data_IF_547718280274
#
_entry.id   IF_547718280274
#
_cell.length_a   1.000
_cell.length_b   1.000
_cell.length_c   1.000
_cell.angle_alpha   90.00
_cell.angle_beta   90.00
_cell.angle_gamma   90.00
#
_symmetry.space_group_name_H-M   'P 1'
#
loop_
_entity.id
_entity.type
_entity.pdbx_description
1 polymer ?
#
# COMPACT_ATOMS: atom_id res chain seq x y z
N UNK A 1 11.76 -0.27 5.59
CA UNK A 1 12.82 0.60 4.79
C UNK A 1 12.72 1.03 3.23
N UNK A 2 12.48 0.42 2.20
CA UNK A 2 12.41 0.55 1.05
C UNK A 2 11.07 1.67 0.73
N UNK A 3 9.78 1.33 1.41
CA UNK A 3 8.96 2.27 0.77
C UNK A 3 8.72 3.38 1.95
N UNK A 4 9.43 3.69 3.27
CA UNK A 4 9.82 4.72 3.91
C UNK A 4 10.35 5.63 3.52
N UNK A 5 11.62 4.62 2.43
CA UNK A 5 12.40 5.78 1.98
C UNK A 5 11.55 6.71 0.60
N UNK A 6 11.40 5.81 -0.26
CA UNK A 6 10.47 6.54 -1.37
C UNK A 6 9.48 7.48 -1.19
N UNK A 7 8.36 7.37 0.41
CA UNK A 7 7.56 8.11 1.27
C UNK A 7 8.79 9.30 1.09
N UNK A 8 9.75 9.25 1.93
CA UNK A 8 10.33 10.22 2.18
C UNK A 8 11.06 11.50 0.97
N UNK A 9 11.50 11.10 0.06
CA UNK A 9 12.22 11.26 -1.05
C UNK A 9 11.23 11.83 -1.90
N UNK A 10 9.88 11.60 -1.81
CA UNK A 10 8.34 11.43 -3.14
C UNK A 10 8.26 12.62 -3.27
N UNK A 11 8.24 13.43 -4.56
CA UNK A 11 8.24 15.02 -4.87
C UNK A 11 6.38 15.37 -4.79
N UNK A 12 6.24 15.42 -3.70
CA UNK A 12 5.00 15.63 -2.84
C UNK A 12 4.11 16.15 -3.86
N UNK A 13 4.20 17.26 -4.26
CA UNK A 13 3.26 18.23 -5.21
C UNK A 13 3.08 17.73 -6.77
N UNK A 14 3.79 16.85 -7.31
CA UNK A 14 3.20 15.95 -8.30
C UNK A 14 3.18 14.72 -7.78
N UNK A 15 3.30 13.94 -6.68
CA UNK A 15 2.34 12.82 -6.37
C UNK A 15 0.87 12.99 -6.02
N UNK A 16 0.32 14.67 -5.45
CA UNK A 16 -0.72 14.88 -5.07
C UNK A 16 -1.49 15.15 -6.24
N UNK A 17 -0.51 15.75 -7.29
CA UNK A 17 -1.71 16.23 -8.57
C UNK A 17 -1.83 15.01 -9.18
N UNK A 18 -1.57 13.84 -8.93
CA UNK A 18 -1.94 12.92 -9.84
C UNK A 18 -2.14 11.92 -9.29
N UNK A 19 -3.01 11.90 -8.09
CA UNK A 19 -3.13 10.98 -6.98
C UNK A 19 -4.67 10.28 -7.50
N UNK A 20 -5.29 11.02 -8.56
CA UNK A 20 -6.44 9.90 -8.52
C UNK A 20 -6.47 9.29 -9.80
N UNK A 21 -4.92 9.51 -10.50
CA UNK A 21 -4.56 8.51 -11.73
C UNK A 21 -3.78 7.23 -10.84
N UNK A 22 -3.29 7.46 -10.02
CA UNK A 22 -2.76 6.62 -8.85
C UNK A 22 -3.61 5.69 -8.18
N UNK A 23 -4.98 6.27 -7.52
CA UNK A 23 -5.87 5.31 -6.99
C UNK A 23 -6.22 4.74 -8.22
N UNK A 24 -6.91 5.37 -9.23
CA UNK A 24 -7.51 4.43 -10.36
C UNK A 24 -6.80 3.48 -10.86
N UNK A 25 -5.16 3.85 -10.99
CA UNK A 25 -4.44 2.31 -11.65
C UNK A 25 -4.25 1.55 -10.28
N UNK A 26 -4.25 1.38 -9.37
CA UNK A 26 -3.59 0.76 -7.85
C UNK A 26 -5.31 0.23 -7.65
N UNK A 27 -6.63 0.71 -7.85
CA UNK A 27 -7.62 -0.33 -7.15
C UNK A 27 -8.19 -0.89 -8.49
N UNK A 28 -8.57 -0.04 -9.26
CA UNK A 28 -9.18 -0.84 -10.94
C UNK A 28 -8.72 -1.76 -11.28
N UNK A 29 -7.39 -1.23 -11.65
CA UNK A 29 -5.96 -2.16 -12.14
C UNK A 29 -5.95 -3.64 -11.57
N UNK A 30 -5.61 -3.66 -10.45
CA UNK A 30 -5.77 -4.86 -9.54
C UNK A 30 -6.74 -5.44 -9.35
N UNK A 31 -8.15 -5.11 -9.78
CA UNK A 31 -9.48 -5.65 -9.70
C UNK A 31 -9.30 -6.63 -11.10
N UNK A 32 -8.62 -5.65 -12.16
CA UNK A 32 -8.97 -5.88 -13.62
C UNK A 32 -7.65 -7.26 -13.41
N UNK A 33 -6.59 -7.24 -13.16
CA UNK A 33 -5.43 -8.01 -12.98
C UNK A 33 -5.92 -9.37 -12.54
N UNK A 34 -6.52 -9.20 -11.11
CA UNK A 34 -6.94 -9.73 -10.51
C UNK A 34 -8.44 -11.22 -11.20
N UNK A 35 -9.08 -10.40 -11.84
CA UNK A 35 -9.99 -10.82 -12.70
C UNK A 35 -10.24 -11.51 -13.85
N UNK A 36 -8.10 -10.85 -14.71
CA UNK A 36 -7.60 -12.29 -15.38
C UNK A 36 -6.92 -13.32 -15.27
N UNK A 37 -6.29 -12.97 -13.85
CA UNK A 37 -5.16 -13.88 -13.24
C UNK A 37 -6.44 -15.62 -12.93
N UNK A 38 -7.48 -15.05 -12.22
CA UNK A 38 -8.39 -16.38 -11.67
C UNK A 38 -8.75 -16.64 -12.94
N UNK A 39 -8.96 -16.12 -14.06
CA UNK A 39 -10.13 -17.07 -15.36
C UNK A 39 -8.96 -17.71 -16.02
N UNK A 40 -7.87 -17.34 -15.64
CA UNK A 40 -6.37 -18.07 -16.40
C UNK A 40 -6.48 -19.03 -15.57
N UNK A 41 -6.35 -19.12 -14.23
CA UNK A 41 -5.93 -20.02 -13.34
C UNK A 41 -7.42 -20.91 -13.60
N UNK A 42 -8.09 -20.58 -13.71
CA UNK A 42 -9.58 -21.55 -13.53
C UNK A 42 -9.79 -22.37 -15.18
N UNK A 43 -8.93 -21.65 -15.92
CA UNK A 43 -8.90 -22.63 -17.55
C UNK A 43 -7.92 -23.50 -17.19
N UNK A 44 -6.52 -23.05 -16.73
CA UNK A 44 -5.41 -23.82 -16.40
C UNK A 44 -5.60 -25.24 -15.76
N UNK A 45 -5.86 -24.97 -14.65
CA UNK A 45 -6.47 -25.91 -14.03
C UNK A 45 -7.44 -27.14 -14.55
N UNK A 46 -8.64 -26.59 -15.03
CA UNK A 46 -9.48 -27.23 -15.78
C UNK A 46 -9.07 -27.98 -16.87
N UNK A 47 -7.68 -28.01 -17.48
CA UNK A 47 -6.80 -28.38 -18.59
C UNK A 47 -6.13 -29.55 -17.57
N UNK A 48 -5.68 -29.77 -16.50
CA UNK A 48 -4.55 -30.29 -16.41
C UNK A 48 -5.50 -31.57 -15.59
N UNK A 49 -6.45 -31.39 -15.28
CA UNK A 49 -7.63 -32.08 -14.34
C UNK A 49 -6.34 -32.22 -12.58
N UNK A 50 -6.76 -31.17 -12.03
CA UNK A 50 -5.64 -30.77 -10.76
C UNK A 50 -7.11 -30.26 -10.50
N UNK A 51 -8.24 -31.52 -9.48
CA UNK A 51 -8.70 -31.22 -8.24
C UNK A 51 -9.69 -30.15 -8.49
N UNK A 52 -10.85 -30.28 -7.73
CA UNK A 52 -12.07 -29.66 -7.56
C UNK A 52 -11.75 -28.93 -6.32
N UNK A 53 -10.97 -27.26 -6.84
CA UNK A 53 -11.01 -25.72 -5.90
C UNK A 53 -12.30 -25.43 -6.17
N UNK A 54 -12.60 -24.92 -5.12
CA UNK A 54 -14.15 -24.02 -5.17
C UNK A 54 -13.59 -23.00 -5.94
N UNK A 55 -14.79 -22.31 -6.50
CA UNK A 55 -14.55 -20.83 -7.13
C UNK A 55 -13.51 -19.60 -6.17
N UNK A 56 -14.18 -19.67 -4.48
CA UNK A 56 -13.21 -18.60 -3.73
C UNK A 56 -12.17 -19.18 -4.30
N UNK A 57 -11.36 -20.23 -4.41
CA UNK A 57 -10.05 -20.37 -4.23
C UNK A 57 -9.23 -19.95 -5.38
N UNK A 58 -9.64 -19.91 -6.58
CA UNK A 58 -9.46 -19.35 -7.80
C UNK A 58 -9.49 -17.88 -7.65
N UNK A 59 -10.26 -17.30 -7.01
CA UNK A 59 -10.56 -15.95 -6.92
C UNK A 59 -9.44 -15.53 -5.38
N UNK A 60 -9.31 -16.10 -4.43
CA UNK A 60 -7.98 -16.12 -3.68
C UNK A 60 -6.92 -15.87 -4.39
N UNK A 61 -6.39 -17.04 -5.37
CA UNK A 61 -5.23 -16.91 -5.59
C UNK A 61 -5.00 -15.54 -6.99
N UNK A 62 -6.36 -15.17 -7.63
CA UNK A 62 -6.24 -14.07 -8.48
C UNK A 62 -5.56 -13.12 -7.26
N UNK A 63 -6.33 -12.92 -6.31
CA UNK A 63 -6.68 -11.38 -5.48
C UNK A 63 -4.89 -11.51 -5.18
N UNK A 64 -4.25 -12.68 -4.54
CA UNK A 64 -2.55 -12.82 -4.05
C UNK A 64 -1.84 -12.64 -5.28
N UNK A 65 -1.84 -12.89 -6.38
CA UNK A 65 -0.96 -12.76 -7.70
C UNK A 65 -1.22 -11.20 -8.29
N UNK A 66 -2.40 -10.43 -8.44
CA UNK A 66 -3.01 -9.31 -8.54
C UNK A 66 -1.80 -8.00 -7.74
N UNK A 67 -1.29 -8.16 -6.62
CA UNK A 67 -0.66 -7.24 -5.81
C UNK A 67 0.78 -7.56 -6.38
N UNK A 68 1.26 -6.34 -7.28
CA UNK A 68 2.67 -6.23 -8.23
C UNK A 68 4.08 -5.45 -7.55
N UNK A 69 4.75 -6.62 -7.16
CA UNK A 69 5.99 -5.47 -6.69
C UNK A 69 6.39 -4.68 -7.21
N UNK A 70 6.54 -3.30 -7.03
CA UNK A 70 6.97 -1.94 -7.64
C UNK A 70 8.27 -2.24 -6.95
N UNK A 71 8.85 -2.41 -5.87
CA UNK A 71 10.07 -2.72 -5.44
C UNK A 71 11.05 -2.42 -6.80
N UNK A 72 11.43 -3.93 -7.35
CA UNK A 72 12.20 -4.01 -8.14
C UNK A 72 12.35 -2.96 -9.42
N UNK A 73 11.26 -2.05 -9.92
CA UNK A 73 10.62 -1.27 -10.99
C UNK A 73 11.55 0.30 -10.08
N UNK A 74 11.25 0.90 -8.83
CA UNK A 74 11.68 1.74 -8.40
C UNK A 74 13.03 1.42 -7.57
N UNK A 75 14.38 0.92 -7.89
CA UNK A 75 15.27 0.76 -8.01
C UNK A 75 15.95 1.10 -8.61
N UNK A 76 15.36 0.44 -10.42
CA UNK A 76 15.98 1.28 -11.96
C UNK A 76 15.32 2.64 -12.11
N UNK A 77 14.36 2.65 -11.18
CA UNK A 77 13.73 3.91 -11.50
C UNK A 77 14.52 5.20 -10.89
N UNK A 78 15.29 6.21 -11.60
CA UNK A 78 15.51 7.70 -11.38
C UNK A 78 14.50 8.47 -10.96
N UNK A 79 14.53 9.16 -9.56
CA UNK A 79 13.37 10.28 -9.22
C UNK A 79 13.85 11.39 -10.08
N UNK A 80 14.72 11.91 -10.02
CA UNK A 80 15.30 12.90 -10.82
C UNK A 80 14.82 13.11 -12.19
N UNK A 81 15.18 12.31 -12.91
CA UNK A 81 14.86 11.63 -14.77
C UNK A 81 13.60 11.69 -14.59
N UNK A 82 12.80 11.10 -14.21
CA UNK A 82 11.78 10.60 -14.07
C UNK A 82 10.82 10.61 -13.23
N UNK A 83 9.98 11.80 -12.45
CA UNK A 83 9.82 11.75 -11.02
C UNK A 83 8.20 11.58 -11.40
N UNK A 84 7.28 11.73 -12.63
CA UNK A 84 6.17 11.41 -12.46
C UNK A 84 5.99 10.18 -12.38
N UNK A 85 7.03 9.20 -13.51
CA UNK A 85 6.99 7.66 -13.38
C UNK A 85 7.13 7.08 -12.03
N UNK A 86 7.82 7.16 -11.41
CA UNK A 86 8.76 7.37 -10.23
C UNK A 86 6.73 6.92 -9.50
N UNK A 87 6.68 7.93 -9.30
CA UNK A 87 5.47 8.59 -8.55
C UNK A 87 4.76 8.08 -8.67
N UNK A 88 3.73 7.65 -9.92
CA UNK A 88 2.74 6.32 -10.66
C UNK A 88 3.16 5.20 -10.15
N UNK A 89 4.07 4.45 -10.37
CA UNK A 89 4.61 2.90 -10.07
C UNK A 89 4.86 2.82 -8.73
N UNK A 90 5.15 4.16 -7.89
CA UNK A 90 5.23 3.54 -6.75
C UNK A 90 3.80 3.56 -6.03
N UNK A 91 2.96 4.48 -5.94
CA UNK A 91 1.79 5.10 -6.08
C UNK A 91 0.69 3.60 -6.34
N UNK A 92 0.71 3.57 -7.40
CA UNK A 92 0.16 2.41 -7.77
C UNK A 92 0.22 1.21 -6.94
N UNK A 93 1.66 0.75 -6.91
CA UNK A 93 2.18 -0.33 -5.73
C UNK A 93 1.38 -0.21 -4.69
N UNK A 94 1.64 0.48 -4.04
CA UNK A 94 0.87 1.12 -2.48
C UNK A 94 -0.40 0.88 -2.46
N UNK A 95 -1.13 1.68 -3.68
CA UNK A 95 -1.89 1.32 -3.51
C UNK A 95 -2.55 -0.19 -4.41
N UNK A 96 -2.22 -1.18 -4.58
CA UNK A 96 -2.49 -2.23 -5.22
C UNK A 96 -2.75 -3.20 -3.83
N UNK A 97 -1.38 -2.91 -3.37
CA UNK A 97 -1.32 -3.75 -2.07
C UNK A 97 -2.55 -3.71 -0.93
N UNK A 98 -3.03 -2.73 -1.02
CA UNK A 98 -4.39 -2.45 0.24
C UNK A 98 -5.41 -2.85 -0.62
N UNK A 99 -5.30 -3.17 -2.03
CA UNK A 99 -6.72 -3.53 -2.76
C UNK A 99 -6.50 -4.82 -2.57
N UNK A 100 -5.54 -5.38 -2.93
CA UNK A 100 -5.68 -6.88 -2.81
C UNK A 100 -5.79 -7.63 -1.67
N UNK A 101 -5.13 -7.00 -0.49
CA UNK A 101 -5.69 -6.81 1.00
C UNK A 101 -7.65 -6.78 1.03
N UNK A 102 -7.82 -6.10 0.87
CA UNK A 102 -9.45 -5.81 0.88
C UNK A 102 -10.17 -6.63 -0.08
N UNK A 103 -9.88 -6.87 -1.75
CA UNK A 103 -9.96 -8.30 -2.19
C UNK A 103 -10.48 -9.27 -1.66
N UNK A 104 -9.61 -10.03 -1.09
CA UNK A 104 -9.06 -11.28 -0.57
C UNK A 104 -9.67 -11.21 0.55
N UNK A 105 -10.23 -10.23 1.91
CA UNK A 105 -10.80 -10.25 2.67
C UNK A 105 -12.55 -10.32 1.99
N UNK A 106 -12.73 -9.38 1.16
CA UNK A 106 -14.24 -9.85 0.53
C UNK A 106 -14.80 -11.26 0.33
N UNK A 107 -13.26 -11.74 -0.64
CA UNK A 107 -13.25 -13.22 -1.57
C UNK A 107 -14.13 -14.14 -0.15
N UNK A 108 -12.76 -14.03 0.81
CA UNK A 108 -13.43 -14.95 2.00
C UNK A 108 -14.65 -14.93 3.08
N UNK A 109 -15.08 -13.14 2.81
CA UNK A 109 -16.34 -13.28 3.98
C UNK A 109 -18.06 -13.16 2.62
N UNK A 110 -17.67 -13.59 1.45
CA UNK A 110 -18.86 -13.27 0.58
C UNK A 110 -19.19 -14.96 -0.02
N UNK A 111 -20.37 -15.64 0.82
CA UNK A 111 -21.13 -16.39 -0.09
C UNK A 111 -21.37 -16.16 -1.43
N UNK A 112 -20.17 -16.77 -2.39
CA UNK A 112 -20.20 -16.73 -4.07
C UNK A 112 -21.65 -16.56 -5.26
N UNK A 113 -23.11 -16.66 -3.98
CA UNK A 113 -24.08 -17.31 -5.02
C UNK A 113 -24.56 -15.74 -4.67
N UNK A 114 -24.33 -14.71 -4.41
CA UNK A 114 -25.44 -13.23 -4.72
C UNK A 114 -24.04 -12.34 -4.91
N UNK A 115 -24.01 -12.28 -5.73
CA UNK A 115 -23.02 -10.67 -6.64
C UNK A 115 -24.32 -9.64 -6.68
N UNK A 116 -24.36 -9.21 -4.98
CA UNK A 116 -25.17 -8.19 -5.04
C UNK A 116 -24.35 -6.25 -5.41
N UNK A 117 -25.44 -5.42 -5.94
CA UNK A 117 -24.43 -4.27 -5.67
C UNK A 117 -24.15 -3.70 -4.50
N UNK A 118 -24.57 -4.43 -3.15
CA UNK A 118 -24.38 -3.98 -2.38
C UNK A 118 -22.50 -4.76 -1.80
N UNK A 119 -22.11 -5.91 -2.39
CA UNK A 119 -20.98 -6.40 -2.19
C UNK A 119 -19.82 -5.02 -3.14
N UNK A 120 -20.16 -4.65 -4.18
CA UNK A 120 -19.18 -3.31 -4.60
C UNK A 120 -18.95 -2.04 -3.32
N UNK A 121 -20.55 -2.19 -3.03
CA UNK A 121 -20.35 -0.59 -1.73
C UNK A 121 -19.72 -1.29 -0.93
N UNK A 122 -19.71 -2.24 0.10
CA UNK A 122 -18.88 -2.86 0.89
C UNK A 122 -17.85 -3.28 0.56
N UNK A 123 -17.27 -3.38 -0.31
CA UNK A 123 -15.84 -3.21 -0.80
C UNK A 123 -14.98 -1.80 -1.17
N UNK A 124 -16.06 -1.25 -1.45
CA UNK A 124 -15.46 0.50 -1.89
C UNK A 124 -15.79 1.23 -0.07
N UNK A 125 -16.24 0.66 0.72
CA UNK A 125 -16.20 1.12 2.04
C UNK A 125 -15.43 0.65 2.84
N UNK A 126 -15.04 -0.83 2.88
CA UNK A 126 -13.96 -1.32 3.58
C UNK A 126 -12.24 -0.58 2.66
N UNK A 127 -12.57 -0.82 1.37
CA UNK A 127 -11.24 0.17 0.77
C UNK A 127 -10.72 1.40 1.23
N UNK A 128 -12.21 2.43 1.47
CA UNK A 128 -11.93 3.56 1.74
C UNK A 128 -11.64 3.76 3.28
N UNK A 129 -12.18 2.74 4.43
CA UNK A 129 -11.68 2.76 5.70
C UNK A 129 -9.98 2.04 5.69
N UNK A 130 -9.86 1.60 4.96
CA UNK A 130 -8.44 1.03 5.39
C UNK A 130 -8.05 2.01 4.95
N UNK A 131 -7.89 2.66 3.52
CA UNK A 131 -7.24 3.97 3.29
C UNK A 131 -7.14 5.01 3.77
N UNK A 132 -7.94 5.44 5.04
CA UNK A 132 -8.17 6.53 5.53
C UNK A 132 -7.73 6.39 6.53
N UNK A 133 -7.92 5.31 7.63
CA UNK A 133 -7.44 4.89 8.68
C UNK A 133 -6.24 4.84 8.78
N UNK A 134 -5.61 4.15 7.62
CA UNK A 134 -3.89 3.74 7.12
C UNK A 134 -3.39 5.45 7.04
N UNK A 135 -3.91 6.35 6.59
CA UNK A 135 -3.42 7.72 5.79
C UNK A 135 -3.61 8.50 7.51
N UNK A 136 -4.73 8.29 8.22
CA UNK A 136 -4.77 8.91 9.57
C UNK A 136 -3.27 8.15 10.33
N UNK A 137 -3.15 7.44 10.53
CA UNK A 137 -2.13 6.40 11.39
C UNK A 137 -0.75 6.65 11.01
N UNK A 138 -0.80 7.02 9.76
CA UNK A 138 0.90 7.64 9.29
C UNK A 138 1.12 8.53 9.45
N UNK A 139 0.10 9.37 9.20
CA UNK A 139 0.08 11.23 9.72
C UNK A 139 0.68 11.21 11.06
N UNK A 140 -0.32 10.88 12.19
CA UNK A 140 0.10 10.60 13.14
C UNK A 140 1.14 10.17 14.00
N UNK A 141 1.82 8.99 13.52
CA UNK A 141 3.24 8.55 14.04
C UNK A 141 4.42 9.36 13.44
N UNK A 142 4.12 9.95 12.16
CA UNK A 142 5.29 11.21 11.26
C UNK A 142 5.46 12.13 11.86
N UNK A 143 3.90 13.24 12.81
CA UNK A 143 3.90 13.77 13.76
C UNK A 143 4.50 14.00 14.72
N UNK A 144 4.12 12.16 15.36
CA UNK A 144 4.87 12.11 16.89
C UNK A 144 6.41 12.19 16.37
N UNK A 145 6.90 10.94 15.40
CA UNK A 145 8.07 11.66 15.39
C UNK A 145 9.12 12.63 15.45
N UNK A 146 8.33 13.21 14.28
CA UNK A 146 8.66 15.25 14.56
C UNK A 146 8.62 15.55 15.44
N UNK A 147 8.35 15.54 16.31
CA UNK A 147 7.83 16.08 17.84
C UNK A 147 9.00 15.36 18.40
N UNK A 148 9.01 13.77 18.49
CA UNK A 148 10.05 13.24 19.50
C UNK A 148 11.57 13.89 19.23
N UNK A 149 11.36 14.02 17.66
CA UNK A 149 13.17 14.37 17.03
C UNK A 149 13.59 15.95 17.78
N UNK A 150 12.42 16.60 17.42
CA UNK A 150 12.39 17.51 17.86
C UNK A 150 12.64 18.64 19.44
N UNK A 151 11.69 17.95 20.44
CA UNK A 151 11.86 18.43 21.39
C UNK A 151 12.81 18.00 22.45
N UNK A 152 13.04 16.40 21.80
CA UNK A 152 14.38 15.54 22.79
C UNK A 152 15.51 15.84 22.54
N UNK A 153 15.72 16.77 21.37
CA UNK A 153 17.39 17.51 21.54
C UNK A 153 18.47 16.52 21.21
N UNK A 154 17.69 15.06 20.80
CA UNK A 154 18.67 13.90 20.52
C UNK A 154 19.81 14.53 19.66
N UNK A 155 19.01 14.54 18.63
CA UNK A 155 19.70 14.67 17.18
C UNK A 155 21.03 15.53 17.03
N UNK A 156 21.29 16.82 17.74
CA UNK A 156 22.09 17.78 17.85
C UNK A 156 23.71 16.65 17.83
N UNK A 157 23.82 15.96 18.51
CA UNK A 157 25.37 15.12 18.65
C UNK A 157 25.55 14.43 17.75
N UNK A 158 24.64 13.08 16.84
CA UNK A 158 25.42 12.59 15.57
C UNK A 158 23.90 11.91 14.80
N UNK A 159 24.74 12.35 13.80
CA UNK A 159 23.67 11.92 12.31
C UNK A 159 22.77 10.56 12.31
N UNK A 160 23.48 9.36 12.75
CA UNK A 160 23.32 8.11 12.89
C UNK A 160 22.17 8.16 14.34
N UNK A 161 22.64 9.03 15.15
CA UNK A 161 20.86 8.56 15.92
C UNK A 161 20.09 9.19 15.51
N UNK A 162 19.97 10.09 14.66
CA UNK A 162 18.63 10.72 14.24
C UNK A 162 18.24 9.66 12.85
N UNK A 163 18.83 9.16 12.08
CA UNK A 163 18.31 8.28 10.97
C UNK A 163 17.78 6.88 11.86
N UNK A 164 18.46 6.43 12.99
CA UNK A 164 18.20 5.24 13.91
C UNK A 164 16.84 5.23 14.03
N UNK A 165 16.56 6.07 14.90
CA UNK A 165 15.21 7.15 14.73
C UNK A 165 14.36 7.17 14.62
N UNK A 166 14.59 7.83 13.11
CA UNK A 166 13.84 7.79 12.04
C UNK A 166 13.13 6.29 11.72
N UNK A 167 14.07 5.28 11.24
CA UNK A 167 13.95 4.21 10.87
C UNK A 167 12.78 3.27 11.83
N UNK A 168 13.25 3.63 13.33
CA UNK A 168 12.61 2.90 14.48
C UNK A 168 11.18 2.89 14.55
N UNK A 169 11.30 4.71 14.47
CA UNK A 169 9.30 5.23 14.58
C UNK A 169 8.87 4.85 13.14
N UNK A 170 9.67 4.71 11.98
CA UNK A 170 8.96 4.20 10.89
C UNK A 170 8.37 2.48 10.72
N UNK A 171 9.40 1.78 11.41
CA UNK A 171 8.54 0.36 11.76
C UNK A 171 8.10 1.06 12.93
N UNK A 172 7.27 1.35 14.06
CA UNK A 172 6.59 1.30 14.99
C UNK A 172 5.07 1.76 14.05
N UNK A 173 5.82 2.47 13.47
CA UNK A 173 4.18 2.69 12.37
C UNK A 173 4.14 2.02 11.63
N UNK A 174 4.28 0.74 10.66
CA UNK A 174 4.43 -0.24 10.38
C UNK A 174 3.25 -1.39 11.60
N UNK A 175 4.08 -1.62 12.80
CA UNK A 175 4.13 -2.84 13.67
C UNK A 175 2.33 -1.89 14.01
N UNK A 176 2.39 -0.72 14.43
CA UNK A 176 0.60 -0.67 14.90
C UNK A 176 -0.19 -0.37 13.62
N UNK A 177 0.11 -0.40 12.76
CA UNK A 177 -1.17 -0.62 11.62
C UNK A 177 -0.85 -1.99 11.40
N UNK A 178 -0.23 -3.07 11.40
CA UNK A 178 -0.77 -4.50 11.37
C UNK A 178 -1.58 -4.62 12.87
N UNK A 179 -1.52 -4.24 13.94
CA UNK A 179 -1.70 -4.45 15.21
C UNK A 179 -3.67 -4.29 15.00
N UNK A 180 -3.40 -2.93 14.34
CA UNK A 180 -4.80 -2.43 13.56
C UNK A 180 -5.82 -3.38 13.06
N UNK A 181 -5.19 -3.98 12.10
CA UNK A 181 -5.51 -4.94 11.03
C UNK A 181 -5.38 -3.50 9.75
N UNK A 182 -4.83 -2.82 10.07
CA UNK A 182 -4.72 -1.20 8.72
C UNK A 182 -3.50 -2.13 7.92
N UNK A 183 -3.36 -1.49 6.33
CA UNK A 183 -2.25 -1.30 5.49
C UNK A 183 -1.17 -0.72 6.04
N UNK A 184 -0.18 -1.49 6.43
CA UNK A 184 0.47 -0.99 7.03
C UNK A 184 1.92 -0.16 6.16
N UNK A 185 1.82 -1.08 4.55
CA UNK A 185 2.70 -0.33 3.56
C UNK A 185 1.92 0.98 2.68
N UNK A 186 0.98 1.66 3.38
CA UNK A 186 -0.06 3.01 3.64
C UNK A 186 0.59 3.29 4.36
N UNK A 187 0.43 3.39 5.97
CA UNK A 187 1.01 3.78 6.55
C UNK A 187 2.22 4.55 6.99
N UNK A 188 3.67 3.11 6.60
CA UNK A 188 4.91 4.14 6.60
C UNK A 188 4.87 4.64 5.81
N UNK A 189 4.49 4.29 4.43
CA UNK A 189 4.33 5.91 3.33
C UNK A 189 4.16 7.30 3.65
N UNK A 190 2.65 7.34 4.11
CA UNK A 190 2.25 8.60 4.88
C UNK A 190 3.01 8.80 5.88
N UNK A 191 3.76 8.28 7.16
CA UNK A 191 4.61 8.27 8.23
C UNK A 191 6.37 8.90 7.22
N UNK A 192 6.87 8.20 6.47
CA UNK A 192 7.62 8.94 5.66
C UNK A 192 7.06 10.33 4.98
N UNK A 193 6.37 10.37 4.27
CA UNK A 193 5.95 12.33 3.59
C UNK A 193 6.20 13.14 4.91
N UNK A 194 5.27 12.83 5.91
CA UNK A 194 5.22 13.40 7.21
C UNK A 194 6.55 13.86 7.66
N UNK A 195 7.37 12.87 7.74
CA UNK A 195 8.77 13.25 8.15
C UNK A 195 9.23 14.12 7.27
N UNK A 196 9.73 13.53 6.45
CA UNK A 196 10.51 14.18 5.47
C UNK A 196 10.10 15.86 5.24
N UNK A 197 8.76 16.33 5.60
CA UNK A 197 8.51 17.79 5.90
C UNK A 197 8.71 18.19 7.19
N UNK A 198 8.64 17.60 8.16
CA UNK A 198 8.79 18.57 9.17
C UNK A 198 10.06 18.01 10.36
N UNK A 199 10.78 16.37 10.07
CA UNK A 199 12.29 16.77 11.03
C UNK A 199 13.15 16.86 9.98
N UNK A 200 13.17 17.02 9.22
CA UNK A 200 14.22 17.55 7.70
C UNK A 200 14.44 19.23 7.88
N UNK A 201 13.66 19.80 9.30
CA UNK A 201 13.99 21.23 9.04
C UNK A 201 14.42 21.14 10.75
#
# INVERSE_FOLDING_TARGET
PIIFNAGFQVKKKQFFRNFVTIMVFGAIGTVISCTIISLGVIQFFKKLDIGTFDLGDYLAIGAIFAATDSVCTLQVLNQDETPLLYSLVFGEGVVNDATSVVLFNAIQSFDLTRLNHEAAFLFLGSFLYLFILSTLLGVATGLISAYVIKKLYFGRHSTDREVALMMLMAYLSYMLAELFALSGILTVFFCGIVMSHYTWH
#
